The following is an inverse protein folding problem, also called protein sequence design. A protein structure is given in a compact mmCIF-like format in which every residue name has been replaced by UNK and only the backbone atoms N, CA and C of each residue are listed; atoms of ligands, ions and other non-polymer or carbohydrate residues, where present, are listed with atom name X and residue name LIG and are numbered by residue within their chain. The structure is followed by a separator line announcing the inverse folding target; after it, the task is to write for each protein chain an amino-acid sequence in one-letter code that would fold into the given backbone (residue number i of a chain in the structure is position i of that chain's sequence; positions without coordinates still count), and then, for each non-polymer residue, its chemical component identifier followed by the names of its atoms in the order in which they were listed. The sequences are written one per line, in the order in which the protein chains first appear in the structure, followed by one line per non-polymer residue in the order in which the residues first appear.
data_IF_210704518303
#
_entry.id   IF_210704518303
#
_cell.length_a   1.000
_cell.length_b   1.000
_cell.length_c   1.000
_cell.angle_alpha   90.00
_cell.angle_beta   90.00
_cell.angle_gamma   90.00
#
_symmetry.space_group_name_H-M   'P 1'
#
loop_
_entity.id
_entity.type
_entity.pdbx_description
1 polymer ?
#
# COMPACT_ATOMS: atom_id res chain seq x y z
N UNK A 1 18.35 -2.73 -9.73
CA UNK A 1 18.27 -0.98 -10.12
C UNK A 1 18.16 -0.56 -8.54
N UNK A 2 17.34 1.16 -8.24
CA UNK A 2 17.54 1.84 -6.85
C UNK A 2 16.17 0.83 -6.57
N UNK A 3 16.95 0.39 -4.56
CA UNK A 3 15.57 -0.02 -4.28
C UNK A 3 15.34 1.08 -3.06
N UNK A 4 16.40 2.19 -2.67
CA UNK A 4 15.83 3.21 -1.77
C UNK A 4 16.71 4.55 -2.57
N UNK A 5 16.03 5.29 -2.13
CA UNK A 5 16.45 7.09 -2.74
C UNK A 5 17.81 7.32 -2.92
N UNK A 6 18.84 6.95 -1.67
CA UNK A 6 20.32 7.10 -1.98
C UNK A 6 21.37 6.03 -2.33
N UNK A 7 20.96 4.81 -3.04
CA UNK A 7 21.51 4.23 -3.59
C UNK A 7 22.11 4.48 -5.02
N UNK A 8 23.14 4.24 -5.70
CA UNK A 8 23.78 4.39 -6.80
C UNK A 8 23.14 4.13 -7.61
N UNK A 9 22.85 5.23 -8.70
CA UNK A 9 22.16 4.61 -10.36
C UNK A 9 22.81 4.19 -11.55
N UNK A 10 24.23 4.70 -11.06
CA UNK A 10 25.40 4.93 -12.50
C UNK A 10 25.40 3.19 -12.97
N UNK A 11 25.25 2.11 -11.97
CA UNK A 11 25.19 0.49 -12.83
C UNK A 11 23.95 0.36 -13.66
N UNK A 12 22.89 1.55 -13.61
CA UNK A 12 21.73 1.05 -15.22
C UNK A 12 22.42 1.43 -16.29
N UNK A 13 23.19 2.16 -16.50
CA UNK A 13 24.30 2.10 -17.50
C UNK A 13 24.63 0.75 -18.05
N UNK A 14 25.11 0.12 -17.19
CA UNK A 14 25.53 -1.24 -17.72
C UNK A 14 24.87 -2.65 -17.35
N UNK A 15 23.54 -2.24 -16.90
CA UNK A 15 23.10 -3.55 -16.54
C UNK A 15 21.36 -3.50 -17.18
N UNK A 16 21.46 -2.22 -17.79
CA UNK A 16 19.81 -1.76 -18.09
C UNK A 16 20.01 -0.63 -19.13
N UNK A 17 20.67 -1.08 -20.53
CA UNK A 17 21.02 0.33 -21.27
C UNK A 17 20.23 0.84 -22.27
N UNK A 18 18.98 0.29 -22.45
CA UNK A 18 18.22 0.79 -22.89
C UNK A 18 17.26 1.99 -22.28
N UNK A 19 17.33 1.71 -20.75
CA UNK A 19 16.77 2.38 -19.70
C UNK A 19 17.29 3.83 -19.65
N UNK A 20 19.13 3.20 -19.52
CA UNK A 20 19.87 4.53 -19.38
C UNK A 20 19.92 5.01 -20.52
N UNK A 21 19.58 4.54 -21.83
CA UNK A 21 19.42 5.47 -23.07
C UNK A 21 18.38 6.60 -23.03
N UNK A 22 17.18 5.87 -22.49
CA UNK A 22 15.55 6.61 -21.86
C UNK A 22 16.07 7.90 -21.07
N UNK A 23 16.47 7.43 -20.07
CA UNK A 23 16.96 8.45 -19.01
C UNK A 23 18.09 9.55 -19.64
N UNK A 24 18.41 9.19 -20.50
CA UNK A 24 19.10 10.47 -20.73
C UNK A 24 18.68 11.06 -21.95
N UNK A 25 17.50 10.71 -22.98
CA UNK A 25 17.01 11.43 -23.67
C UNK A 25 15.78 12.28 -23.17
N UNK A 26 15.56 12.04 -21.74
CA UNK A 26 15.16 12.70 -21.00
C UNK A 26 15.72 13.51 -19.95
N UNK A 27 16.84 13.45 -19.69
CA UNK A 27 17.77 14.33 -19.07
C UNK A 27 17.41 15.64 -18.49
N UNK A 28 17.22 16.80 -19.44
CA UNK A 28 16.39 17.72 -19.34
C UNK A 28 15.24 17.98 -18.30
N UNK A 29 14.40 17.29 -18.61
CA UNK A 29 13.55 17.21 -17.46
C UNK A 29 13.84 16.88 -15.97
N UNK A 30 14.59 15.76 -15.99
CA UNK A 30 15.05 15.10 -14.74
C UNK A 30 15.73 15.55 -14.00
N UNK A 31 16.69 16.59 -14.63
CA UNK A 31 17.64 17.17 -14.03
C UNK A 31 17.25 18.64 -13.46
N UNK A 32 15.92 19.02 -14.11
CA UNK A 32 15.35 20.45 -13.81
C UNK A 32 14.09 19.88 -12.97
N UNK A 33 14.06 18.90 -12.18
CA UNK A 33 13.65 18.81 -11.30
C UNK A 33 13.60 19.71 -9.84
N UNK A 34 12.78 20.27 -9.32
CA UNK A 34 12.93 21.22 -8.62
C UNK A 34 12.70 21.17 -6.83
N UNK A 35 13.00 19.60 -6.54
CA UNK A 35 12.42 19.12 -5.51
C UNK A 35 13.48 19.26 -4.72
N UNK A 36 13.78 19.62 -3.59
CA UNK A 36 15.04 19.48 -2.73
C UNK A 36 15.25 18.14 -2.72
N UNK A 37 14.52 17.12 -2.61
CA UNK A 37 14.51 15.91 -2.58
C UNK A 37 15.64 14.80 -3.31
N UNK A 38 15.39 15.63 -4.37
CA UNK A 38 17.00 15.37 -5.51
C UNK A 38 17.78 15.98 -5.41
N UNK A 39 18.02 17.24 -4.88
CA UNK A 39 19.56 17.91 -4.25
C UNK A 39 20.44 17.04 -3.95
N UNK A 40 21.85 16.35 -3.90
CA UNK A 40 22.86 15.78 -4.10
C UNK A 40 22.69 14.31 -3.91
N UNK A 41 21.72 13.77 -4.76
CA UNK A 41 21.45 12.28 -4.93
C UNK A 41 21.90 12.16 -6.01
N UNK A 42 22.01 10.86 -6.15
CA UNK A 42 23.16 10.15 -7.81
C UNK A 42 21.37 11.20 -9.02
N UNK A 43 21.94 11.32 -9.67
CA UNK A 43 21.42 11.25 -11.19
C UNK A 43 20.18 10.61 -11.60
N UNK A 44 18.89 11.09 -11.51
CA UNK A 44 17.77 9.61 -12.48
C UNK A 44 17.33 9.30 -11.06
N UNK A 45 18.06 9.15 -9.71
CA UNK A 45 17.26 8.85 -8.56
C UNK A 45 15.59 9.01 -8.49
N UNK A 46 14.79 7.83 -8.07
CA UNK A 46 13.56 8.06 -8.26
C UNK A 46 12.89 8.28 -6.67
N UNK A 47 11.94 9.31 -6.14
CA UNK A 47 11.94 9.21 -5.15
C UNK A 47 10.01 8.21 -4.42
N UNK A 48 9.88 7.95 -3.54
CA UNK A 48 8.72 7.42 -3.26
C UNK A 48 8.83 5.79 -2.73
N UNK A 49 10.41 5.46 -3.03
CA UNK A 49 10.50 4.05 -2.81
C UNK A 49 11.41 3.67 -1.74
N UNK A 50 11.11 2.13 -1.40
CA UNK A 50 11.93 1.46 0.00
C UNK A 50 11.38 0.34 -0.24
N UNK A 51 12.18 -0.39 1.24
CA UNK A 51 11.69 -1.78 1.12
C UNK A 51 10.01 -2.22 1.27
N UNK A 52 9.50 -1.23 1.70
CA UNK A 52 8.05 -1.17 1.66
C UNK A 52 6.94 -1.37 0.12
N UNK A 53 7.86 -0.56 -0.89
CA UNK A 53 7.03 -0.12 -2.15
C UNK A 53 7.05 -1.99 -2.81
N UNK A 54 8.44 -2.79 -2.09
CA UNK A 54 8.70 -3.74 -2.86
C UNK A 54 8.37 -5.12 -2.03
N UNK A 55 6.89 -4.57 -1.34
CA UNK A 55 6.95 -5.64 -0.84
C UNK A 55 5.57 -6.40 -1.49
N UNK A 56 5.68 -8.15 -1.82
CA UNK A 56 4.47 -8.21 -2.37
C UNK A 56 3.12 -8.06 -2.38
N UNK A 57 2.31 -8.22 -1.24
CA UNK A 57 1.16 -7.69 -0.88
C UNK A 57 0.66 -6.25 -0.15
N UNK A 58 0.17 -5.72 -0.42
CA UNK A 58 -0.58 -4.28 -0.32
C UNK A 58 -1.69 -4.12 0.04
N UNK A 59 -2.39 -3.15 1.64
CA UNK A 59 -3.69 -3.50 1.49
C UNK A 59 -3.45 -1.60 1.48
N UNK A 60 -4.43 -1.13 0.01
CA UNK A 60 -4.34 0.42 0.09
C UNK A 60 -5.65 0.73 -0.48
N UNK A 61 -5.49 2.18 0.26
CA UNK A 61 -6.67 3.48 0.16
C UNK A 61 -6.34 4.12 -0.65
N UNK A 62 -7.05 4.77 -1.43
CA UNK A 62 -7.12 6.03 -2.40
C UNK A 62 -7.26 7.14 -0.72
N UNK A 63 -6.54 8.51 -1.20
CA UNK A 63 -6.42 9.76 -0.64
C UNK A 63 -7.29 10.76 -1.29
N UNK A 64 -8.10 9.82 -1.92
CA UNK A 64 -9.40 10.69 -2.90
C UNK A 64 -10.87 10.69 -2.54
N UNK A 65 -10.71 9.27 -2.54
CA UNK A 65 -12.59 8.78 -2.13
C UNK A 65 -13.36 8.97 -0.80
N UNK A 66 -14.23 9.55 -0.99
CA UNK A 66 -14.98 10.04 -0.03
C UNK A 66 -15.30 8.48 1.20
N UNK A 67 -15.39 7.87 0.52
CA UNK A 67 -15.47 6.48 1.45
C UNK A 67 -14.40 5.32 1.43
N UNK A 68 -13.84 5.43 2.63
CA UNK A 68 -12.61 4.45 2.97
C UNK A 68 -12.87 3.10 2.95
N UNK A 69 -12.57 3.17 1.34
CA UNK A 69 -12.66 1.67 1.10
C UNK A 69 -11.54 1.09 0.29
N UNK A 70 -11.24 -0.61 1.10
CA UNK A 70 -9.33 -0.38 1.23
C UNK A 70 -9.69 -1.67 -0.07
N UNK A 71 -8.46 -1.50 -0.84
CA UNK A 71 -8.16 -2.50 -1.60
C UNK A 71 -7.05 -3.51 -1.13
N UNK A 72 -6.68 -4.82 -1.75
CA UNK A 72 -6.10 -5.72 -1.35
C UNK A 72 -5.50 -5.90 -2.46
N UNK A 73 -4.39 -5.35 -2.93
CA UNK A 73 -3.17 -5.43 -4.19
C UNK A 73 -2.45 -6.53 -4.14
N UNK A 74 -2.24 -7.33 -5.08
CA UNK A 74 -1.34 -8.31 -5.72
C UNK A 74 0.12 -8.01 -6.30
N UNK A 75 0.87 -8.85 -6.25
CA UNK A 75 1.81 -8.42 -7.84
C UNK A 75 1.08 -8.75 -8.72
N UNK A 76 2.12 -7.98 -10.13
CA UNK A 76 1.20 -7.88 -10.95
C UNK A 76 2.56 -8.56 -12.03
N UNK A 77 2.29 -9.50 -12.63
CA UNK A 77 3.26 -10.74 -13.36
C UNK A 77 4.64 -10.83 -12.62
N UNK A 78 4.15 -10.89 -11.74
CA UNK A 78 5.53 -11.31 -10.20
C UNK A 78 6.19 -10.25 -9.86
N UNK A 79 5.25 -8.85 -10.23
CA UNK A 79 6.28 -7.74 -9.57
C UNK A 79 5.25 -6.99 -8.45
N UNK A 80 6.08 -6.34 -7.41
CA UNK A 80 5.78 -5.96 -6.64
C UNK A 80 4.75 -4.88 -7.36
N UNK A 81 3.52 -4.74 -7.03
CA UNK A 81 2.67 -3.08 -7.62
C UNK A 81 3.29 -1.91 -7.25
N UNK A 82 3.33 -1.53 -7.66
CA UNK A 82 4.14 -0.43 -7.06
C UNK A 82 2.69 1.36 -7.08
N UNK A 83 2.32 1.90 -6.13
CA UNK A 83 1.38 2.92 -5.95
C UNK A 83 1.79 3.92 -5.81
N UNK A 84 1.23 5.27 -6.65
CA UNK A 84 1.83 6.29 -6.82
C UNK A 84 1.30 7.27 -5.10
N UNK A 85 1.40 8.50 -5.33
CA UNK A 85 1.63 9.25 -4.11
C UNK A 85 0.10 9.73 -3.88
N UNK A 86 -1.33 9.47 -4.50
CA UNK A 86 -2.25 9.12 -4.01
C UNK A 86 -3.07 8.04 -3.22
N UNK A 87 -1.85 7.48 -2.49
CA UNK A 87 -2.51 6.37 -1.99
C UNK A 87 -2.04 6.21 -0.97
N UNK A 88 -2.78 5.71 0.16
CA UNK A 88 -1.91 5.22 1.67
C UNK A 88 -1.71 3.52 1.50
N UNK A 89 -0.88 3.00 1.98
CA UNK A 89 -1.08 1.84 1.96
C UNK A 89 -0.28 1.06 3.19
N UNK A 90 -0.65 -0.41 3.59
CA UNK A 90 0.21 -0.97 4.57
C UNK A 90 0.80 -2.14 3.72
N UNK A 91 1.71 -3.06 4.07
CA UNK A 91 2.75 -3.96 3.19
C UNK A 91 3.34 -5.33 3.94
N UNK A 92 3.06 -6.23 2.98
CA UNK A 92 3.15 -7.52 3.79
C UNK A 92 3.97 -8.31 2.79
N UNK A 93 4.94 -9.58 3.68
CA UNK A 93 5.40 -10.42 3.00
C UNK A 93 4.90 -11.58 2.55
N UNK A 94 3.92 -11.67 3.43
CA UNK A 94 2.87 -12.89 3.80
C UNK A 94 1.48 -12.46 2.91
N UNK A 95 0.73 -13.28 2.24
CA UNK A 95 -0.72 -13.07 1.72
C UNK A 95 -1.87 -12.63 2.85
N UNK A 96 -1.70 -14.12 3.99
CA UNK A 96 -2.28 -14.38 5.16
C UNK A 96 -2.96 -12.89 5.29
N UNK A 97 -1.88 -12.49 6.10
CA UNK A 97 -1.52 -10.95 7.06
C UNK A 97 -2.29 -10.01 6.07
N UNK A 98 -1.95 -9.96 4.61
CA UNK A 98 -2.65 -8.49 4.11
C UNK A 98 -4.04 -8.85 3.65
N UNK A 99 -4.71 -10.10 3.75
CA UNK A 99 -6.06 -11.13 3.59
C UNK A 99 -6.92 -10.31 4.89
N UNK A 100 -6.64 -10.81 6.17
CA UNK A 100 -7.17 -10.47 7.50
C UNK A 100 -7.33 -9.27 7.47
N UNK A 101 -6.01 -8.41 7.18
CA UNK A 101 -5.90 -6.90 7.40
C UNK A 101 -6.26 -6.28 6.89
N UNK A 102 -6.87 -6.47 5.41
CA UNK A 102 -7.93 -6.45 4.58
C UNK A 102 -9.16 -6.79 4.37
N UNK A 103 -9.78 -7.42 5.41
CA UNK A 103 -11.25 -7.90 6.05
C UNK A 103 -11.53 -6.87 6.96
N UNK A 104 -10.84 -6.62 8.01
CA UNK A 104 -10.82 -6.08 9.24
C UNK A 104 -10.86 -4.39 8.50
N UNK A 105 -10.36 -4.11 7.70
CA UNK A 105 -9.89 -2.28 7.44
C UNK A 105 -11.48 -2.16 6.72
N UNK A 106 -12.59 -3.80 5.99
CA UNK A 106 -13.15 -3.24 5.12
C UNK A 106 -14.63 -3.25 6.15
N UNK A 107 -14.40 -3.77 7.38
CA UNK A 107 -15.53 -3.85 8.33
C UNK A 107 -16.39 -2.88 8.40
N UNK A 108 -17.74 -2.89 8.56
CA UNK A 108 -18.55 -1.60 8.72
C UNK A 108 -18.02 -0.89 9.84
N UNK A 109 -17.87 -1.23 11.15
CA UNK A 109 -17.69 -0.26 12.16
C UNK A 109 -15.90 -0.08 12.27
N UNK A 110 -15.30 0.00 11.35
CA UNK A 110 -13.81 0.54 10.70
C UNK A 110 -13.92 1.36 9.79
N UNK A 111 -15.03 1.61 8.71
CA UNK A 111 -14.99 2.54 7.73
C UNK A 111 -16.00 3.48 8.90
N UNK A 112 -16.86 3.37 9.76
CA UNK A 112 -17.78 4.67 10.18
C UNK A 112 -16.86 5.15 11.10
N UNK A 113 -15.96 4.36 11.97
CA UNK A 113 -15.21 4.48 12.80
C UNK A 113 -14.06 6.16 12.02
N UNK A 114 -13.82 5.73 10.84
CA UNK A 114 -12.96 6.73 9.93
C UNK A 114 -13.80 7.93 9.12
N UNK A 115 -15.26 7.52 8.98
CA UNK A 115 -15.65 8.16 8.70
C UNK A 115 -16.38 9.39 9.46
N UNK A 116 -16.22 9.02 10.56
CA UNK A 116 -16.88 10.08 11.51
C UNK A 116 -15.76 10.87 12.05
N UNK A 117 -14.15 10.85 11.71
CA UNK A 117 -12.82 11.76 11.88
C UNK A 117 -12.98 12.49 10.79
N UNK A 118 -13.34 12.34 9.86
CA UNK A 118 -13.21 12.71 8.37
C UNK A 118 -14.15 14.05 8.25
N UNK A 119 -13.80 15.43 7.10
CA UNK A 119 -14.21 16.13 6.63
C UNK A 119 -14.23 15.54 5.55
N UNK A 120 -15.36 15.09 5.10
CA UNK A 120 -15.91 14.58 3.21
C UNK A 120 -15.55 15.73 2.52
N UNK A 121 -15.90 17.02 2.47
CA UNK A 121 -15.73 17.80 2.07
C UNK A 121 -13.90 18.63 1.27
N UNK A 122 -12.73 17.70 2.15
CA UNK A 122 -11.71 18.12 1.92
C UNK A 122 -11.63 17.24 0.49
N UNK A 123 -10.22 17.82 -0.03
CA UNK A 123 -9.99 17.39 -1.31
C UNK A 123 -9.29 15.64 -1.33
N UNK A 124 -9.07 15.86 0.68
CA UNK A 124 -7.83 14.20 0.41
C UNK A 124 -8.49 14.15 2.04
N UNK A 125 -9.81 13.75 2.37
CA UNK A 125 -10.21 12.69 3.71
C UNK A 125 -9.59 12.48 4.73
N UNK A 126 -8.68 10.85 3.88
CA UNK A 126 -8.25 9.80 5.08
C UNK A 126 -6.40 10.09 4.76
N UNK A 127 -6.31 11.33 5.34
CA UNK A 127 -5.11 11.49 5.58
C UNK A 127 -4.27 10.30 6.56
N UNK A 128 -2.81 10.16 6.34
CA UNK A 128 -2.13 9.39 7.19
C UNK A 128 -1.99 9.56 8.78
N UNK A 129 -2.44 10.52 9.09
CA UNK A 129 -2.56 10.86 10.69
C UNK A 129 -4.22 10.24 11.03
N UNK A 130 -5.07 10.19 10.15
CA UNK A 130 -6.47 9.95 10.37
C UNK A 130 -6.18 8.35 10.82
N UNK A 131 -5.76 7.45 9.52
CA UNK A 131 -5.68 6.01 9.51
C UNK A 131 -4.35 5.91 10.25
N UNK A 132 -3.82 6.39 10.38
CA UNK A 132 -2.92 6.13 12.35
C UNK A 132 -3.69 5.71 13.35
N UNK A 133 -4.81 6.51 13.34
CA UNK A 133 -5.83 6.03 14.42
C UNK A 133 -6.13 4.65 14.52
N UNK A 134 -6.25 3.82 13.40
CA UNK A 134 -6.68 2.82 13.52
C UNK A 134 -6.06 1.58 14.29
N UNK A 135 -6.38 0.51 14.99
CA UNK A 135 -5.91 -0.20 16.05
C UNK A 135 -6.29 -1.61 15.09
N UNK A 136 -5.81 -2.38 14.44
CA UNK A 136 -6.06 -3.36 13.77
C UNK A 136 -6.18 -4.76 14.71
N UNK A 137 -4.81 -4.25 15.42
CA UNK A 137 -4.80 -5.49 16.45
C UNK A 137 -5.94 -5.54 17.18
N UNK A 138 -6.09 -4.84 17.73
CA UNK A 138 -7.70 -4.19 18.74
C UNK A 138 -8.67 -5.21 18.48
N UNK A 139 -8.88 -4.38 17.02
CA UNK A 139 -10.12 -4.97 16.16
C UNK A 139 -10.37 -6.29 16.25
N UNK A 140 -9.26 -6.83 16.24
CA UNK A 140 -8.82 -8.61 15.50
C UNK A 140 -9.06 -9.28 16.65
N UNK A 141 -8.76 -8.76 17.88
CA UNK A 141 -8.81 -9.28 19.61
C UNK A 141 -10.37 -9.52 19.51
N UNK A 142 -10.98 -8.47 19.23
CA UNK A 142 -12.30 -8.36 19.46
C UNK A 142 -13.84 -9.01 18.73
N UNK A 143 -12.77 -10.09 17.66
CA UNK A 143 -13.77 -10.24 16.94
C UNK A 143 -13.70 -11.87 16.79
N UNK A 144 -14.48 -12.70 16.69
CA UNK A 144 -14.71 -14.12 17.00
C UNK A 144 -14.02 -14.67 15.14
N UNK A 145 -13.62 -16.02 15.05
CA UNK A 145 -13.64 -16.13 13.85
C UNK A 145 -14.95 -16.59 12.86
N UNK A 146 -16.07 -16.56 13.68
CA UNK A 146 -16.96 -16.92 12.82
C UNK A 146 -17.99 -15.35 12.26
N UNK A 147 -17.46 -14.36 13.36
CA UNK A 147 -17.82 -13.04 13.06
C UNK A 147 -17.15 -12.30 11.70
N UNK A 148 -16.27 -12.56 11.58
CA UNK A 148 -14.89 -12.15 10.77
C UNK A 148 -15.37 -12.90 9.44
N UNK A 149 -15.61 -14.23 9.48
CA UNK A 149 -15.65 -14.79 8.04
C UNK A 149 -17.22 -14.85 7.67
N UNK A 150 -18.44 -14.30 8.59
CA UNK A 150 -19.80 -14.36 8.03
C UNK A 150 -19.00 -12.77 7.35
N UNK A 151 -18.76 -11.78 7.80
CA UNK A 151 -18.46 -10.67 7.33
C UNK A 151 -17.37 -10.62 6.04
N UNK A 152 -16.99 -11.56 5.72
CA UNK A 152 -15.66 -11.45 4.43
C UNK A 152 -17.16 -12.18 3.28
N UNK A 153 -17.83 -13.66 3.84
CA UNK A 153 -18.89 -14.54 3.19
C UNK A 153 -19.29 -13.38 2.58
N UNK A 154 -19.88 -12.72 3.58
CA UNK A 154 -21.31 -11.00 2.39
C UNK A 154 -20.85 -10.21 1.95
N UNK A 155 -19.85 -9.53 2.43
CA UNK A 155 -19.14 -8.43 1.54
C UNK A 155 -18.29 -8.40 0.74
N UNK A 156 -17.09 -9.36 0.64
CA UNK A 156 -15.79 -9.79 -0.02
C UNK A 156 -15.44 -10.90 -0.78
N UNK A 157 -16.07 -11.75 -0.39
CA UNK A 157 -16.09 -12.96 -1.18
C UNK A 157 -16.30 -12.51 -3.14
N UNK A 158 -16.66 -12.05 -3.05
CA UNK A 158 -17.08 -11.53 -4.31
C UNK A 158 -16.09 -10.66 -5.13
N UNK A 159 -15.03 -10.21 -4.49
CA UNK A 159 -13.86 -9.52 -4.61
C UNK A 159 -13.19 -10.52 -4.85
N UNK A 160 -12.71 -11.26 -4.08
CA UNK A 160 -11.79 -12.34 -4.09
C UNK A 160 -12.27 -13.59 -3.58
N UNK A 161 -12.29 -14.56 -3.90
CA UNK A 161 -12.77 -16.17 -3.50
C UNK A 161 -10.99 -16.73 -2.63
N UNK A 162 -11.22 -16.80 -1.49
CA UNK A 162 -10.33 -17.52 -0.59
C UNK A 162 -10.87 -18.09 0.61
N UNK A 163 -10.04 -19.52 0.99
CA UNK A 163 -10.43 -20.13 1.65
C UNK A 163 -9.97 -19.87 2.93
N UNK A 164 -10.01 -19.87 4.27
CA UNK A 164 -9.26 -20.06 5.31
C UNK A 164 -10.70 -20.47 6.82
N UNK A 165 -9.54 -20.83 7.80
CA UNK A 165 -10.06 -21.35 8.60
C UNK A 165 -9.93 -20.53 10.41
N UNK A 166 -10.01 -20.98 11.51
CA UNK A 166 -10.68 -20.42 12.51
C UNK A 166 -8.26 -20.40 13.13
N UNK A 167 -7.66 -21.43 12.55
CA UNK A 167 -6.33 -21.63 13.11
C UNK A 167 -5.62 -20.46 12.17
N UNK A 168 -5.77 -20.30 10.78
CA UNK A 168 -5.04 -19.08 10.10
C UNK A 168 -5.33 -17.80 10.85
N UNK A 169 -6.74 -17.53 11.11
CA UNK A 169 -7.20 -16.36 11.96
C UNK A 169 -6.34 -15.86 13.56
N UNK A 170 -6.34 -17.05 13.93
CA UNK A 170 -5.04 -17.30 15.38
C UNK A 170 -4.22 -17.17 15.17
N UNK A 171 -3.23 -17.84 14.12
CA UNK A 171 -1.89 -17.30 13.02
C UNK A 171 -1.66 -15.42 13.04
N UNK A 172 -2.62 -15.12 12.36
CA UNK A 172 -2.40 -13.45 12.38
C UNK A 172 -2.54 -12.79 13.65
N UNK A 173 -3.50 -13.13 14.94
CA UNK A 173 -2.93 -12.48 15.98
C UNK A 173 -1.39 -12.02 16.60
N UNK A 174 -0.96 -13.66 16.35
CA UNK A 174 0.45 -13.77 17.03
C UNK A 174 1.57 -13.45 16.37
#
# INVERSE_FOLDING_TARGET
TQRKLNEETDCIAAEYPRLWNYLLSHAEYLDNRKSAIYKKRPRFSIFGIGDYAFKPYKVAISGFYKAPNFSLVFPINDKPAMLDDTCYYLFFDNFQDAFFTWILLNMDFTKEFLSALVFLDSKRPYTKDILMRIQIFKIAESLTYETLNNFYQEHLAGYLEHNFNETDFISYLH
#
